data_IF_766089033033
#
_entry.id   IF_766089033033
#
_cell.length_a   1.000
_cell.length_b   1.000
_cell.length_c   1.000
_cell.angle_alpha   90.00
_cell.angle_beta   90.00
_cell.angle_gamma   90.00
#
_symmetry.space_group_name_H-M   'P 1'
#
loop_
_entity.id
_entity.type
_entity.pdbx_description
1 polymer ?
#
# COMPACT_ATOMS: atom_id res chain seq x y z
N UNK A 1 25.13 -15.56 9.64
CA UNK A 1 23.84 -15.25 9.69
C UNK A 1 23.00 -16.52 8.81
N UNK A 2 21.84 -16.84 9.76
CA UNK A 2 20.92 -17.46 8.63
C UNK A 2 19.82 -17.15 7.80
N UNK A 3 19.79 -17.41 6.65
CA UNK A 3 18.59 -16.48 5.93
C UNK A 3 17.59 -16.28 6.96
N UNK A 4 16.69 -15.12 6.44
CA UNK A 4 14.94 -15.05 7.11
C UNK A 4 14.47 -15.61 5.77
N UNK A 5 13.39 -16.74 6.09
CA UNK A 5 12.74 -17.23 5.01
C UNK A 5 11.28 -16.61 5.14
N UNK A 6 10.30 -16.48 4.49
CA UNK A 6 8.98 -16.18 4.43
C UNK A 6 7.99 -16.90 3.64
N UNK A 7 6.59 -16.17 3.02
CA UNK A 7 6.03 -16.73 2.16
C UNK A 7 6.09 -16.80 0.75
N UNK A 8 6.46 -17.61 0.18
CA UNK A 8 6.89 -17.79 -1.40
C UNK A 8 6.05 -17.06 -2.33
N UNK A 9 5.07 -16.93 -2.24
CA UNK A 9 3.40 -16.05 -2.87
C UNK A 9 2.66 -15.30 -1.75
N UNK A 10 1.95 -14.37 -2.64
CA UNK A 10 1.08 -13.32 -1.95
C UNK A 10 1.73 -12.37 -0.99
N UNK A 11 3.40 -12.57 -0.58
CA UNK A 11 4.32 -11.61 -0.19
C UNK A 11 3.77 -10.14 -0.44
N UNK A 12 3.88 -9.74 -1.49
CA UNK A 12 3.91 -8.50 -2.31
C UNK A 12 2.57 -7.60 -1.86
N UNK A 13 2.60 -6.58 -0.75
CA UNK A 13 1.24 -6.21 -0.18
C UNK A 13 1.78 -5.00 -1.13
N UNK A 14 2.68 -4.10 -1.73
CA UNK A 14 2.44 -3.42 -2.47
C UNK A 14 3.17 -3.68 -3.71
N UNK A 15 2.29 -2.61 -4.48
CA UNK A 15 2.31 -3.03 -5.97
C UNK A 15 1.82 -1.51 -6.84
N UNK A 16 2.54 -1.13 -8.00
CA UNK A 16 2.09 -0.06 -8.83
C UNK A 16 1.64 -1.12 -10.26
N UNK A 17 0.71 -1.00 -10.71
CA UNK A 17 -0.14 -1.76 -11.90
C UNK A 17 0.11 -0.75 -12.78
N UNK A 18 0.39 -0.71 -14.03
CA UNK A 18 -0.02 0.02 -15.14
C UNK A 18 -1.40 -0.53 -15.56
N UNK A 19 -2.07 1.19 -16.28
CA UNK A 19 -3.09 0.04 -16.83
C UNK A 19 -3.08 1.01 -18.06
N UNK A 20 -3.90 0.20 -19.70
CA UNK A 20 -4.20 0.71 -20.52
C UNK A 20 -5.05 0.03 -21.66
N UNK A 21 -5.91 1.37 -21.86
CA UNK A 21 -7.11 0.75 -22.76
C UNK A 21 -6.36 0.58 -24.27
N UNK A 22 -6.49 -0.80 -24.59
CA UNK A 22 -5.80 -1.01 -26.29
C UNK A 22 -6.77 -0.49 -27.42
N UNK A 23 -7.03 0.13 -28.10
CA UNK A 23 -7.95 0.19 -28.64
C UNK A 23 -8.16 -0.86 -29.99
N UNK A 24 -6.69 -0.92 -30.78
CA UNK A 24 -6.79 -2.24 -31.15
C UNK A 24 -7.54 -3.31 -31.29
N UNK A 25 -7.24 -3.63 -29.73
CA UNK A 25 -7.67 -5.23 -29.06
C UNK A 25 -9.20 -5.02 -28.35
N UNK A 26 -9.72 -3.90 -28.27
CA UNK A 26 -10.74 -3.35 -27.51
C UNK A 26 -10.83 -4.24 -26.22
N UNK A 27 -9.50 -3.57 -25.37
CA UNK A 27 -9.64 -4.33 -24.28
C UNK A 27 -8.62 -3.64 -23.29
N UNK A 28 -8.95 -3.61 -21.98
CA UNK A 28 -8.00 -3.14 -20.77
C UNK A 28 -6.93 -3.74 -20.58
N UNK A 29 -5.66 -3.42 -20.62
CA UNK A 29 -4.77 -4.73 -20.13
C UNK A 29 -4.32 -3.82 -18.26
N UNK A 30 -4.08 -4.64 -17.22
CA UNK A 30 -3.80 -4.20 -15.84
C UNK A 30 -2.50 -4.95 -15.53
N UNK A 31 -1.29 -4.71 -15.65
CA UNK A 31 -0.59 -5.47 -15.03
C UNK A 31 1.13 -4.89 -14.61
N UNK A 32 1.92 -5.92 -14.49
CA UNK A 32 3.33 -5.29 -14.44
C UNK A 32 3.95 -4.64 -16.51
N UNK A 33 4.93 -3.43 -16.28
CA UNK A 33 5.61 -3.90 -17.07
C UNK A 33 6.38 -4.84 -17.70
N UNK A 34 6.74 -5.60 -18.47
CA UNK A 34 7.41 -7.19 -19.34
C UNK A 34 8.78 -6.27 -19.34
N UNK A 35 9.71 -7.49 -18.58
CA UNK A 35 10.92 -6.72 -18.83
C UNK A 35 11.46 -5.78 -19.82
N UNK A 36 12.02 -5.20 -19.60
CA UNK A 36 13.17 -4.44 -20.92
C UNK A 36 12.10 -4.06 -21.67
N UNK A 37 10.71 -3.72 -21.53
CA UNK A 37 9.85 -3.31 -22.71
C UNK A 37 8.61 -2.09 -22.02
N UNK A 38 8.08 -1.76 -23.01
CA UNK A 38 6.81 -0.64 -22.95
C UNK A 38 5.77 -1.27 -23.06
N UNK A 39 5.49 -2.42 -22.89
CA UNK A 39 4.38 -3.15 -22.97
C UNK A 39 4.11 -3.40 -21.73
N UNK A 40 2.83 -3.80 -21.23
CA UNK A 40 2.09 -3.76 -20.26
C UNK A 40 1.79 -5.57 -20.51
N UNK A 41 2.28 -6.41 -19.51
CA UNK A 41 2.10 -7.99 -19.10
C UNK A 41 -0.14 -8.25 -19.04
N UNK A 42 0.03 -9.13 -20.27
CA UNK A 42 -1.61 -9.54 -20.01
C UNK A 42 -2.09 -10.27 -18.71
N UNK A 43 -1.76 -9.68 -17.63
CA UNK A 43 -2.00 -10.44 -16.43
C UNK A 43 -3.69 -10.98 -15.75
N UNK A 44 -3.86 -12.29 -15.68
CA UNK A 44 -5.10 -12.71 -15.59
C UNK A 44 -4.97 -12.92 -13.90
N UNK A 45 -3.76 -13.09 -13.51
CA UNK A 45 -3.54 -13.72 -12.12
C UNK A 45 -2.45 -13.07 -11.66
N UNK A 46 -1.66 -12.86 -10.26
CA UNK A 46 -0.58 -12.67 -10.12
C UNK A 46 -0.27 -13.38 -8.74
N UNK A 47 0.88 -14.75 -8.89
CA UNK A 47 1.00 -15.12 -7.45
C UNK A 47 1.79 -14.55 -6.20
N UNK A 48 2.34 -13.19 -6.55
CA UNK A 48 3.64 -12.65 -5.47
C UNK A 48 2.44 -11.69 -4.85
N UNK A 49 1.06 -11.15 -5.74
CA UNK A 49 0.26 -10.40 -4.81
C UNK A 49 -0.68 -11.40 -4.02
N UNK A 50 -1.37 -10.68 -2.69
CA UNK A 50 -2.25 -11.05 -2.00
C UNK A 50 -3.03 -11.74 -2.60
N UNK A 51 -3.93 -12.88 -2.51
CA UNK A 51 -4.81 -13.59 -3.29
C UNK A 51 -6.45 -12.91 -3.45
N UNK A 52 -6.57 -12.28 -2.14
CA UNK A 52 -7.68 -11.28 -2.91
C UNK A 52 -7.32 -10.41 -3.89
N UNK A 53 -6.32 -9.23 -4.02
CA UNK A 53 -5.62 -8.19 -4.56
C UNK A 53 -5.21 -9.30 -6.18
N UNK A 54 -5.07 -9.95 -6.35
CA UNK A 54 -4.84 -11.07 -7.64
C UNK A 54 -6.17 -12.06 -8.08
N UNK A 55 -7.06 -12.31 -7.42
CA UNK A 55 -8.85 -11.82 -8.08
C UNK A 55 -9.35 -11.04 -8.43
N UNK A 56 -8.95 -9.70 -7.77
CA UNK A 56 -9.12 -8.69 -8.71
C UNK A 56 -8.66 -8.19 -10.04
N UNK A 57 -8.39 -8.54 -10.06
CA UNK A 57 -7.05 -8.17 -11.76
C UNK A 57 -7.96 -8.14 -12.77
N UNK A 58 -9.00 -9.33 -13.39
CA UNK A 58 -10.02 -8.90 -14.21
C UNK A 58 -10.96 -8.32 -14.04
N UNK A 59 -11.73 -8.16 -12.51
CA UNK A 59 -12.56 -7.15 -11.93
C UNK A 59 -12.29 -6.15 -12.43
N UNK A 60 -11.36 -5.49 -11.90
CA UNK A 60 -10.48 -4.49 -12.20
C UNK A 60 -10.45 -3.85 -13.60
N UNK A 61 -10.05 -4.90 -14.55
CA UNK A 61 -10.32 -4.26 -15.78
C UNK A 61 -11.69 -4.13 -16.47
N UNK A 62 -12.20 -5.05 -15.83
CA UNK A 62 -13.99 -5.25 -16.78
C UNK A 62 -14.31 -3.42 -15.80
N UNK A 63 -14.50 -2.83 -14.50
CA UNK A 63 -14.19 -2.06 -14.31
C UNK A 63 -13.43 -0.81 -15.59
N UNK A 64 -12.49 -0.82 -15.25
CA UNK A 64 -12.28 0.11 -16.59
C UNK A 64 -12.54 0.94 -17.57
N UNK A 65 -12.31 -0.47 -18.35
CA UNK A 65 -13.30 -0.83 -19.48
C UNK A 65 -14.40 -0.02 -19.41
N UNK A 66 -15.49 -0.23 -18.42
CA UNK A 66 -16.64 0.61 -18.02
C UNK A 66 -16.81 1.85 -17.51
N UNK A 67 -15.74 2.71 -17.84
CA UNK A 67 -15.50 3.73 -17.26
C UNK A 67 -15.39 4.97 -18.11
N UNK A 68 -16.06 6.05 -17.96
CA UNK A 68 -15.64 7.16 -18.90
C UNK A 68 -14.45 7.47 -19.13
N UNK A 69 -13.74 7.42 -18.15
CA UNK A 69 -12.36 7.73 -17.62
C UNK A 69 -11.31 6.68 -18.65
N UNK A 70 -11.58 5.48 -19.02
CA UNK A 70 -11.15 4.43 -19.38
C UNK A 70 -9.58 4.57 -20.23
N UNK A 71 -9.15 5.72 -21.14
CA UNK A 71 -8.43 5.95 -21.58
C UNK A 71 -7.14 7.08 -20.72
N UNK A 72 -7.88 7.67 -19.63
CA UNK A 72 -7.16 8.60 -18.79
C UNK A 72 -6.47 8.32 -17.64
N UNK A 73 -6.98 6.95 -17.11
CA UNK A 73 -6.72 5.88 -15.49
C UNK A 73 -5.25 5.55 -16.19
N UNK A 74 -4.29 5.59 -16.21
CA UNK A 74 -2.97 5.11 -16.49
C UNK A 74 -2.29 4.16 -15.55
N UNK A 75 -2.75 4.53 -14.10
CA UNK A 75 -2.07 3.34 -13.37
C UNK A 75 -3.22 3.32 -11.75
N UNK A 76 -3.00 2.19 -11.36
CA UNK A 76 -3.65 1.45 -9.95
C UNK A 76 -2.48 1.24 -9.27
N UNK A 77 -2.49 1.76 -8.26
CA UNK A 77 -1.17 1.46 -6.84
C UNK A 77 -2.50 0.66 -5.97
N UNK A 78 -1.87 -0.47 -5.40
CA UNK A 78 -2.44 -1.17 -4.18
C UNK A 78 -1.42 -0.54 -3.27
N UNK A 79 -2.31 -0.69 -1.86
CA UNK A 79 -1.26 -0.77 -0.49
C UNK A 79 -2.14 -1.41 0.23
N UNK A 80 -1.80 -2.97 0.68
CA UNK A 80 -2.48 -3.43 1.79
C UNK A 80 -2.12 -3.23 3.17
N UNK A 81 -2.83 -2.83 3.51
CA UNK A 81 -3.35 -3.01 5.62
C UNK A 81 -3.61 -4.32 5.88
N UNK A 82 -3.72 -4.28 7.35
CA UNK A 82 -4.43 -5.87 7.92
C UNK A 82 -5.68 -5.98 7.92
N UNK A 83 -6.26 -4.57 7.96
CA UNK A 83 -7.91 -4.43 8.01
C UNK A 83 -8.16 -4.31 6.66
N UNK A 84 -7.84 -3.37 5.53
CA UNK A 84 -8.42 -2.91 4.48
C UNK A 84 -7.03 -2.95 3.15
N UNK A 85 -7.74 -2.66 2.29
CA UNK A 85 -6.78 -2.56 0.94
C UNK A 85 -7.11 -1.16 0.17
N UNK A 86 -6.43 -0.37 0.35
CA UNK A 86 -6.20 0.82 -0.85
C UNK A 86 -6.04 0.73 -1.63
N UNK A 87 -6.68 0.76 -2.79
CA UNK A 87 -6.71 1.12 -4.17
C UNK A 87 -6.30 2.56 -4.73
N UNK A 88 -5.45 3.31 -5.09
CA UNK A 88 -4.96 4.48 -5.64
C UNK A 88 -5.32 4.38 -7.25
N UNK A 89 -6.44 5.22 -7.96
CA UNK A 89 -6.15 5.09 -8.97
C UNK A 89 -6.63 6.06 -9.73
N UNK A 90 -5.07 6.67 -10.46
CA UNK A 90 -4.30 7.39 -10.92
C UNK A 90 -5.59 8.10 -12.48
N UNK A 91 -5.96 9.43 -12.06
CA UNK A 91 -6.64 9.85 -12.82
C UNK A 91 -6.14 11.09 -14.07
N UNK A 92 -6.31 11.24 -15.14
CA UNK A 92 -5.26 12.73 -16.12
C UNK A 92 -7.00 13.54 -15.45
N UNK A 93 -7.65 12.77 -15.84
CA UNK A 93 -8.94 13.91 -16.36
C UNK A 93 -9.84 13.68 -15.07
N UNK A 94 -10.93 14.44 -14.90
CA UNK A 94 -12.02 14.47 -13.87
C UNK A 94 -12.56 13.47 -14.26
N UNK A 95 -12.35 12.22 -13.12
CA UNK A 95 -13.94 11.29 -13.00
C UNK A 95 -15.73 11.75 -13.22
N UNK A 96 -15.78 11.30 -13.99
CA UNK A 96 -17.48 11.43 -13.83
C UNK A 96 -18.33 10.68 -12.79
N UNK A 97 -19.25 11.56 -12.50
CA UNK A 97 -19.83 10.71 -11.17
C UNK A 97 -20.74 9.35 -11.52
N UNK A 98 -21.13 9.00 -12.94
CA UNK A 98 -21.50 7.25 -13.33
C UNK A 98 -19.56 6.88 -12.90
N UNK A 99 -18.61 7.09 -13.14
CA UNK A 99 -17.43 6.54 -13.01
C UNK A 99 -16.78 6.53 -11.45
N UNK A 100 -17.36 7.28 -10.67
CA UNK A 100 -17.72 7.24 -8.91
C UNK A 100 -18.36 6.43 -8.14
N UNK A 101 -19.43 6.01 -9.16
CA UNK A 101 -20.44 5.21 -8.43
C UNK A 101 -20.00 3.60 -8.79
N UNK A 102 -19.23 3.53 -10.38
CA UNK A 102 -18.70 2.26 -10.38
C UNK A 102 -17.97 2.25 -9.62
N UNK A 103 -16.82 2.60 -8.81
CA UNK A 103 -15.45 2.56 -7.73
C UNK A 103 -16.54 2.22 -6.82
N UNK A 104 -17.22 3.25 -6.08
CA UNK A 104 -18.51 2.52 -5.21
C UNK A 104 -18.79 0.96 -5.37
N UNK A 105 -19.42 0.65 -6.60
CA UNK A 105 -20.24 -0.24 -6.73
C UNK A 105 -18.89 -1.70 -6.64
N UNK A 106 -17.43 -1.04 -7.14
CA UNK A 106 -16.95 -2.29 -7.25
C UNK A 106 -15.96 -2.62 -5.97
N UNK A 107 -16.13 -1.42 -4.77
CA UNK A 107 -16.13 -1.87 -3.52
C UNK A 107 -16.62 -2.89 -2.41
N UNK A 108 -17.77 -2.53 -2.82
CA UNK A 108 -18.85 -2.83 -2.59
C UNK A 108 -19.19 -4.39 -2.99
N UNK A 109 -19.07 -4.69 -4.18
CA UNK A 109 -19.16 -6.08 -4.59
C UNK A 109 -17.96 -6.90 -3.89
N UNK A 110 -16.77 -6.99 -4.42
CA UNK A 110 -15.14 -7.33 -4.48
C UNK A 110 -14.78 -7.01 -2.67
N UNK A 111 -15.02 -5.95 -2.03
CA UNK A 111 -15.11 -5.82 -0.62
C UNK A 111 -15.43 -5.98 0.78
N UNK A 112 -16.12 -7.25 0.30
CA UNK A 112 -16.93 -7.90 1.36
C UNK A 112 -15.98 -8.87 2.53
N UNK A 113 -15.25 -9.54 1.87
CA UNK A 113 -13.83 -10.29 2.96
C UNK A 113 -12.97 -9.16 3.11
N UNK A 114 -12.82 -8.83 2.40
CA UNK A 114 -11.77 -7.64 2.03
C UNK A 114 -11.67 -6.37 1.68
N UNK A 115 -12.05 -5.31 2.34
CA UNK A 115 -12.42 -4.05 2.80
C UNK A 115 -11.76 -3.45 1.44
N UNK A 116 -12.59 -2.64 0.75
CA UNK A 116 -11.58 -2.06 0.02
C UNK A 116 -11.77 -0.60 0.22
N UNK A 117 -10.42 0.68 -0.32
CA UNK A 117 -10.96 1.90 0.20
C UNK A 117 -9.71 2.62 -1.37
N UNK A 118 -11.26 3.18 -2.04
CA UNK A 118 -10.51 3.80 -3.27
C UNK A 118 -9.95 5.19 -2.44
N UNK A 119 -8.65 5.26 -3.75
CA UNK A 119 -8.05 6.35 -3.22
C UNK A 119 -8.07 7.32 -4.39
N UNK A 120 -8.37 8.62 -5.08
CA UNK A 120 -8.08 9.21 -6.26
C UNK A 120 -7.19 10.17 -6.36
N UNK A 121 -6.02 10.05 -7.61
CA UNK A 121 -4.86 10.71 -7.63
C UNK A 121 -5.01 11.83 -8.94
N UNK A 122 -4.88 12.83 -8.89
CA UNK A 122 -4.91 13.69 -10.36
C UNK A 122 -3.69 14.10 -10.49
N UNK A 123 -2.45 14.26 -9.89
CA UNK A 123 -1.45 14.41 -10.17
C UNK A 123 -0.21 14.17 -9.24
N UNK A 124 0.61 14.44 -8.71
CA UNK A 124 1.71 13.83 -8.06
C UNK A 124 1.00 13.13 -6.20
N UNK A 125 2.11 12.24 -5.81
CA UNK A 125 1.82 11.56 -4.67
C UNK A 125 0.99 12.35 -3.55
N UNK A 126 0.96 13.43 -3.55
CA UNK A 126 0.69 14.31 -2.46
C UNK A 126 -0.80 14.69 -3.05
N UNK A 127 -1.28 14.68 -4.36
CA UNK A 127 -2.66 14.82 -4.42
C UNK A 127 -3.65 13.50 -4.55
N UNK A 128 -3.13 12.79 -3.80
CA UNK A 128 -3.97 11.33 -3.41
C UNK A 128 -4.97 11.61 -2.34
N UNK A 129 -5.98 11.32 -2.36
CA UNK A 129 -7.32 11.79 -1.59
C UNK A 129 -8.01 10.43 -1.76
N UNK A 130 -8.62 9.96 -0.09
CA UNK A 130 -9.50 9.32 -0.12
C UNK A 130 -10.96 9.30 -0.84
N UNK A 131 -11.65 8.65 -1.68
CA UNK A 131 -12.75 8.78 -2.03
C UNK A 131 -14.12 9.33 -1.19
N UNK A 132 -13.79 8.24 -0.25
CA UNK A 132 -15.25 8.13 0.78
C UNK A 132 -14.36 8.37 2.41
N UNK A 133 -14.57 9.45 2.73
CA UNK A 133 -14.04 9.58 4.33
C UNK A 133 -14.88 8.66 5.19
N UNK A 134 -16.39 8.68 4.85
CA UNK A 134 -17.60 8.13 5.99
C UNK A 134 -17.72 7.29 5.71
N UNK A 135 -17.15 6.41 4.59
CA UNK A 135 -17.38 4.45 4.52
C UNK A 135 -17.49 3.72 5.67
N UNK A 136 -16.98 3.85 6.46
CA UNK A 136 -16.92 2.96 7.85
C UNK A 136 -15.46 2.00 7.80
N UNK A 137 -14.76 1.78 6.80
CA UNK A 137 -13.59 0.94 6.53
C UNK A 137 -12.79 1.66 7.41
N UNK A 138 -11.89 -0.03 7.96
CA UNK A 138 -10.94 0.40 9.08
C UNK A 138 -9.87 1.15 8.91
N UNK A 139 -8.97 1.61 9.26
CA UNK A 139 -7.85 2.36 8.82
C UNK A 139 -7.05 1.78 8.29
N UNK A 140 -6.32 2.60 6.97
CA UNK A 140 -4.79 1.71 6.30
C UNK A 140 -4.04 1.16 7.27
N UNK A 141 -3.54 0.15 8.08
CA UNK A 141 -2.54 0.35 8.84
C UNK A 141 -2.00 -1.08 8.69
N UNK A 142 -0.98 -1.64 9.23
CA UNK A 142 -0.28 -2.54 10.27
C UNK A 142 0.07 -2.88 11.37
N UNK A 143 0.43 -4.04 11.48
CA UNK A 143 0.97 -4.21 13.15
C UNK A 143 1.90 -4.72 13.26
N UNK A 144 2.69 -4.33 14.14
CA UNK A 144 3.40 -5.00 14.51
C UNK A 144 3.90 -5.43 15.71
N UNK A 145 3.12 -6.80 16.18
CA UNK A 145 2.16 -7.33 17.28
C UNK A 145 3.37 -7.80 18.18
N UNK A 146 4.73 -7.94 18.13
CA UNK A 146 5.48 -8.27 19.19
C UNK A 146 5.60 -6.93 19.79
N UNK A 147 5.45 -6.08 19.76
CA UNK A 147 6.08 -4.18 20.04
C UNK A 147 4.44 -3.86 20.82
N UNK A 148 3.57 -4.65 19.84
CA UNK A 148 1.77 -3.75 20.90
C UNK A 148 1.97 -2.77 19.98
N UNK A 149 2.40 -2.95 18.47
CA UNK A 149 2.46 -1.64 18.04
C UNK A 149 1.36 -1.55 16.40
N UNK A 150 0.06 -0.46 16.10
CA UNK A 150 -0.27 -0.44 15.27
C UNK A 150 0.39 0.50 14.51
N UNK A 151 0.60 0.57 12.97
CA UNK A 151 0.91 1.85 12.19
C UNK A 151 -0.25 1.91 10.94
N UNK A 152 -0.60 3.45 11.29
CA UNK A 152 -1.54 3.67 10.17
C UNK A 152 -0.33 4.45 9.44
N UNK A 153 -0.69 4.35 8.01
CA UNK A 153 -0.15 5.42 7.00
C UNK A 153 -1.10 5.43 5.89
N UNK A 154 -0.36 6.28 5.14
CA UNK A 154 -1.76 6.92 3.41
C UNK A 154 -1.00 5.59 2.94
N UNK A 155 -1.87 5.43 1.10
CA UNK A 155 -0.87 4.69 0.24
C UNK A 155 -0.22 4.94 -0.20
N UNK A 156 0.43 6.52 -0.33
CA UNK A 156 1.66 6.64 -1.12
C UNK A 156 2.64 6.71 0.40
N UNK A 157 2.79 6.40 0.96
CA UNK A 157 3.78 6.59 2.49
C UNK A 157 4.65 5.52 1.99
N UNK A 158 5.54 4.78 1.78
CA UNK A 158 6.71 3.97 1.91
C UNK A 158 6.37 2.69 2.90
N UNK A 159 6.01 1.63 2.74
CA UNK A 159 5.89 0.56 3.75
C UNK A 159 6.75 -0.48 3.07
N UNK A 160 6.75 -1.44 3.52
CA UNK A 160 7.78 -2.61 3.70
C UNK A 160 7.05 -4.09 2.72
N UNK A 161 7.63 -4.07 1.37
CA UNK A 161 6.26 -4.62 0.32
C UNK A 161 6.08 -6.26 1.05
N UNK A 162 6.74 -6.50 1.93
CA UNK A 162 6.25 -8.25 2.79
C UNK A 162 6.14 -7.89 3.81
N UNK A 163 5.66 -7.73 4.66
CA UNK A 163 4.99 -7.37 6.14
C UNK A 163 5.32 -8.71 6.85
N UNK A 164 5.31 -10.37 6.37
CA UNK A 164 6.07 -11.10 6.90
C UNK A 164 6.79 -10.69 7.22
N UNK A 165 8.07 -11.00 6.26
CA UNK A 165 9.27 -10.24 6.78
C UNK A 165 10.11 -9.18 7.47
N UNK A 166 9.16 -8.09 7.26
CA UNK A 166 9.32 -6.52 7.90
C UNK A 166 9.10 -6.82 9.62
N UNK A 167 7.89 -7.62 9.96
CA UNK A 167 7.71 -8.19 11.58
C UNK A 167 8.97 -9.13 11.65
N UNK A 168 9.45 -9.42 11.29
CA UNK A 168 10.43 -10.60 11.26
C UNK A 168 11.94 -9.74 11.61
N UNK A 169 12.45 -9.19 10.23
CA UNK A 169 13.44 -8.17 10.21
C UNK A 169 13.51 -7.24 11.22
N UNK A 170 12.58 -6.32 12.01
CA UNK A 170 12.32 -5.44 13.14
C UNK A 170 12.86 -6.14 14.03
N UNK A 171 12.38 -7.12 14.88
CA UNK A 171 12.10 -7.98 15.81
C UNK A 171 13.90 -8.73 15.61
N UNK A 172 14.40 -8.88 14.99
CA UNK A 172 15.64 -9.35 14.58
C UNK A 172 16.43 -8.50 15.23
N UNK A 173 16.89 -7.23 14.38
CA UNK A 173 17.14 -6.06 14.48
C UNK A 173 17.35 -5.47 15.89
N UNK A 174 16.46 -5.36 16.68
CA UNK A 174 16.53 -5.11 18.00
C UNK A 174 16.67 -6.13 18.79
N UNK A 175 17.33 -7.15 18.61
CA UNK A 175 17.36 -8.30 19.27
C UNK A 175 18.93 -8.35 19.42
N UNK A 176 19.28 -7.64 17.91
CA UNK A 176 21.20 -7.46 17.56
C UNK A 176 21.60 -6.51 18.42
N UNK A 177 20.46 -5.34 18.21
CA UNK A 177 21.05 -4.27 18.67
C UNK A 177 21.15 -4.14 20.02
N UNK A 178 20.53 -5.40 20.71
CA UNK A 178 20.86 -5.58 22.48
C UNK A 178 20.56 -4.21 23.25
N UNK A 179 19.39 -2.98 23.31
CA UNK A 179 19.07 -2.29 23.12
C UNK A 179 18.84 -2.64 24.52
N UNK A 180 19.27 -1.16 25.80
CA UNK A 180 19.01 -1.55 27.02
C UNK A 180 17.88 -0.21 27.46
N UNK A 181 17.39 -0.43 28.75
CA UNK A 181 16.39 0.75 29.04
C UNK A 181 17.17 1.95 29.07
N UNK A 182 19.09 2.35 29.31
CA UNK A 182 19.41 3.32 29.79
C UNK A 182 19.57 4.37 28.37
N UNK A 183 19.83 3.60 27.27
CA UNK A 183 20.42 3.64 25.98
C UNK A 183 19.38 4.60 25.59
N UNK A 184 19.96 6.03 24.90
CA UNK A 184 19.47 6.73 24.28
C UNK A 184 20.15 6.10 22.22
N UNK A 185 19.25 5.81 21.29
CA UNK A 185 19.33 5.42 20.15
C UNK A 185 18.30 6.82 18.94
N UNK A 186 19.64 6.60 17.90
CA UNK A 186 19.23 7.54 16.97
C UNK A 186 18.95 6.44 15.69
N UNK A 187 17.71 6.79 14.86
CA UNK A 187 16.93 6.10 13.88
C UNK A 187 16.87 6.93 12.81
N UNK A 188 18.40 7.22 11.69
CA UNK A 188 17.89 7.47 10.72
C UNK A 188 17.25 6.98 9.24
N UNK A 189 16.25 7.88 8.87
CA UNK A 189 16.00 7.49 8.02
C UNK A 189 14.52 7.21 8.37
N UNK A 190 13.96 7.59 9.54
CA UNK A 190 12.83 6.93 10.11
C UNK A 190 11.68 6.65 9.78
N UNK A 191 11.15 7.08 8.86
CA UNK A 191 10.23 6.97 7.83
C UNK A 191 8.70 7.53 8.60
N UNK A 192 8.25 6.23 8.73
CA UNK A 192 6.86 6.30 9.25
C UNK A 192 6.85 5.78 11.04
N UNK A 193 8.12 5.74 11.22
CA UNK A 193 8.66 5.15 13.20
C UNK A 193 8.99 3.61 12.54
N UNK A 194 9.09 2.95 11.18
CA UNK A 194 8.82 1.38 11.60
C UNK A 194 10.07 0.92 12.72
N UNK A 195 11.02 1.59 12.62
CA UNK A 195 12.16 1.16 14.06
C UNK A 195 12.06 1.81 14.68
N UNK A 196 11.85 3.06 15.16
CA UNK A 196 11.97 3.54 15.99
C UNK A 196 10.62 3.50 16.88
N UNK A 197 9.74 3.34 16.61
CA UNK A 197 8.39 2.94 17.63
C UNK A 197 9.17 1.52 18.35
N UNK A 198 8.98 0.71 17.63
CA UNK A 198 10.06 -0.68 18.52
C UNK A 198 10.99 -0.16 19.65
N UNK A 199 11.83 0.56 19.18
CA UNK A 199 13.01 1.13 19.94
C UNK A 199 12.47 1.69 21.14
N UNK A 200 11.66 2.46 20.80
CA UNK A 200 11.36 3.15 22.29
C UNK A 200 10.38 2.42 23.18
N UNK A 201 10.02 1.13 22.75
CA UNK A 201 9.57 0.24 23.66
C UNK A 201 10.61 -0.24 24.94
N UNK A 202 12.00 -0.10 24.39
CA UNK A 202 13.11 -0.50 24.89
C UNK A 202 14.37 0.40 25.90
N UNK A 203 14.06 1.51 25.03
CA UNK A 203 15.38 2.65 25.21
C UNK A 203 14.75 3.70 25.53
N UNK A 204 15.74 4.69 26.26
CA UNK A 204 15.62 5.36 27.31
C UNK A 204 14.71 6.59 26.65
N UNK A 205 15.25 6.85 25.61
CA UNK A 205 15.47 8.00 24.75
C UNK A 205 15.68 7.34 23.35
N UNK A 206 14.72 7.86 22.07
CA UNK A 206 15.11 7.21 20.37
C UNK A 206 14.83 8.37 20.02
N UNK A 207 15.80 9.03 19.15
CA UNK A 207 15.67 10.16 18.07
C UNK A 207 15.71 9.96 16.93
N UNK A 208 13.85 9.46 15.74
CA UNK A 208 13.82 9.53 14.48
C UNK A 208 14.22 10.98 13.95
N UNK A 209 15.52 10.66 12.93
CA UNK A 209 15.60 11.45 11.55
C UNK A 209 15.06 11.40 10.39
N UNK A 210 13.90 12.06 9.90
CA UNK A 210 13.14 11.83 8.65
C UNK A 210 13.45 13.40 7.88
N UNK A 211 13.71 13.33 6.59
CA UNK A 211 13.74 14.39 5.65
C UNK A 211 12.38 14.47 5.01
N UNK A 212 11.26 14.09 4.99
CA UNK A 212 9.90 14.23 4.65
C UNK A 212 9.36 14.37 6.04
N UNK A 213 8.84 16.04 5.96
CA UNK A 213 8.18 16.67 7.32
C UNK A 213 6.45 15.91 7.51
N UNK A 214 6.01 15.62 6.24
CA UNK A 214 5.17 14.50 6.59
C UNK A 214 4.93 13.56 7.24
N UNK A 215 6.49 12.43 6.74
CA UNK A 215 6.47 11.41 7.79
C UNK A 215 6.45 11.94 8.95
N UNK A 216 7.50 12.64 9.06
CA UNK A 216 7.80 12.79 10.40
C UNK A 216 6.38 13.21 11.36
N UNK A 217 5.70 13.97 11.09
CA UNK A 217 4.23 14.51 11.39
C UNK A 217 3.19 12.96 11.48
N UNK A 218 4.14 11.91 10.73
CA UNK A 218 2.85 10.75 10.64
C UNK A 218 3.63 9.89 11.54
N UNK A 219 4.78 9.94 11.85
CA UNK A 219 5.09 8.69 13.22
C UNK A 219 5.21 9.94 14.25
N UNK A 220 5.02 10.90 14.67
CA UNK A 220 4.60 11.61 15.77
C UNK A 220 3.36 11.15 15.80
N UNK A 221 2.05 11.38 15.60
CA UNK A 221 0.73 10.23 14.98
C UNK A 221 0.53 9.15 15.89
N UNK A 222 1.92 8.17 14.97
CA UNK A 222 2.00 6.87 15.26
C UNK A 222 2.67 6.36 17.05
N UNK A 223 3.14 7.87 17.65
CA UNK A 223 3.59 7.51 19.02
C UNK A 223 2.43 7.77 19.87
N UNK A 224 1.64 8.16 19.35
CA UNK A 224 -0.37 8.35 20.34
C UNK A 224 -0.42 7.08 20.53
#
# INVERSE_FOLDING_TARGET
MSPIHGPAWGYRWRARLSVRHVLKKGQVLIGFHERKSRYIADMQSCAVLPAHVSAWLLPLRALIADMDARDTCPQIELACGDGVTALVLRHLEPLSQADIQRLRQFAREHGREHPIQWWLQAKGPDSARRMDEADGTPALAYALPAFGITMPFRPTDFTQVNPHINRVLVSHALRLLDVQPADRVIDWFCGLGNFTLPLATQAREVLGIEGSAALVERAAQNLR
#
